data_IF_577695239038
#
_entry.id   IF_577695239038
#
_cell.length_a   1.000
_cell.length_b   1.000
_cell.length_c   1.000
_cell.angle_alpha   90.00
_cell.angle_beta   90.00
_cell.angle_gamma   90.00
#
_symmetry.space_group_name_H-M   'P 1'
#
loop_
_entity.id
_entity.type
_entity.pdbx_description
1 polymer ?
#
# COMPACT_ATOMS: atom_id res chain seq x y z
N UNK A 1 16.72 -2.08 9.02
CA UNK A 1 17.27 -1.85 7.96
C UNK A 1 18.52 -2.30 7.53
N UNK A 2 19.15 -3.06 6.63
CA UNK A 2 19.92 -3.90 6.48
C UNK A 2 21.40 -3.04 5.58
N UNK A 3 21.43 -1.49 5.59
CA UNK A 3 21.68 -0.61 5.06
C UNK A 3 20.72 -0.31 3.91
N UNK A 4 19.89 -0.39 3.42
CA UNK A 4 19.28 0.57 2.86
C UNK A 4 18.79 1.76 3.28
N UNK A 5 18.57 2.83 2.34
CA UNK A 5 17.83 3.58 2.29
C UNK A 5 16.44 3.67 2.25
N UNK A 6 15.54 4.51 3.02
CA UNK A 6 13.70 4.03 3.16
C UNK A 6 13.03 5.04 3.20
N UNK A 7 12.27 5.62 2.18
CA UNK A 7 11.10 6.41 2.66
C UNK A 7 9.99 6.02 3.10
N UNK A 8 9.36 5.91 4.70
CA UNK A 8 8.09 5.19 4.18
C UNK A 8 7.06 6.62 4.12
N UNK A 9 5.73 6.19 3.35
CA UNK A 9 4.78 7.48 2.77
C UNK A 9 3.03 6.51 3.74
N UNK A 10 2.63 7.61 4.62
CA UNK A 10 1.09 7.17 5.10
C UNK A 10 0.28 8.28 5.16
N UNK A 11 -0.94 7.64 4.59
CA UNK A 11 -1.80 9.18 4.70
C UNK A 11 -2.23 9.72 6.08
N UNK A 12 -1.86 9.02 7.60
CA UNK A 12 -2.19 8.74 8.50
C UNK A 12 -3.57 9.35 8.69
N UNK A 13 -4.48 8.57 7.95
CA UNK A 13 -5.86 8.94 8.39
C UNK A 13 -6.39 8.58 9.58
N UNK A 14 -7.30 8.70 9.87
CA UNK A 14 -8.48 8.40 10.55
C UNK A 14 -9.51 6.78 10.60
N UNK A 15 -9.40 6.46 9.91
CA UNK A 15 -9.94 5.06 9.58
C UNK A 15 -10.20 4.26 11.22
N UNK A 16 -9.20 4.19 11.71
CA UNK A 16 -9.14 3.73 12.94
C UNK A 16 -8.27 5.02 13.78
N UNK A 17 -8.35 4.75 15.37
CA UNK A 17 -7.66 5.89 16.25
C UNK A 17 -5.84 6.02 15.54
N UNK A 18 -5.87 7.54 14.80
CA UNK A 18 -4.75 7.51 14.34
C UNK A 18 -3.01 7.75 15.52
N UNK A 19 -3.70 7.78 16.99
CA UNK A 19 -2.55 7.92 17.65
C UNK A 19 -1.64 6.24 17.47
N UNK A 20 -2.54 5.30 17.40
CA UNK A 20 -1.94 3.87 16.86
C UNK A 20 -1.06 4.27 15.66
N UNK A 21 -1.14 4.55 14.49
CA UNK A 21 0.18 5.22 13.69
C UNK A 21 1.22 6.18 14.26
N UNK A 22 0.68 7.26 14.70
CA UNK A 22 1.85 7.71 15.48
C UNK A 22 2.59 7.30 15.98
N UNK A 23 2.31 6.42 17.02
CA UNK A 23 3.19 5.43 17.98
C UNK A 23 3.49 4.42 17.31
N UNK A 24 3.63 4.20 16.33
CA UNK A 24 4.40 3.18 15.24
C UNK A 24 5.81 3.75 14.38
N UNK A 25 5.05 5.63 14.19
CA UNK A 25 5.78 6.42 13.67
C UNK A 25 7.28 6.50 14.78
N UNK A 26 6.71 6.91 15.95
CA UNK A 26 7.33 7.10 17.07
C UNK A 26 8.57 6.16 17.39
N UNK A 27 8.29 4.29 17.00
CA UNK A 27 9.13 4.02 17.41
C UNK A 27 10.13 3.67 16.31
N UNK A 28 9.74 4.37 15.11
CA UNK A 28 10.97 4.54 13.98
C UNK A 28 11.81 5.91 14.18
N UNK A 29 11.33 6.45 15.31
CA UNK A 29 12.09 7.72 15.56
C UNK A 29 11.48 9.30 14.79
N UNK A 30 10.30 8.74 14.54
CA UNK A 30 9.27 9.92 13.50
C UNK A 30 8.15 10.71 14.60
N UNK A 31 8.65 11.86 15.24
CA UNK A 31 8.03 12.64 16.26
C UNK A 31 6.44 13.18 15.40
N UNK A 32 5.30 12.73 15.67
CA UNK A 32 4.18 13.32 15.49
C UNK A 32 4.22 15.06 15.03
N UNK A 33 4.79 15.86 15.81
CA UNK A 33 5.28 17.70 15.83
C UNK A 33 5.52 17.63 14.41
N UNK A 34 6.86 17.00 13.93
CA UNK A 34 7.38 17.19 12.62
C UNK A 34 6.61 17.27 11.78
N UNK A 35 5.30 15.84 12.00
CA UNK A 35 4.79 15.54 10.28
C UNK A 35 3.89 16.55 9.58
N UNK A 36 4.38 17.01 8.52
CA UNK A 36 3.61 18.13 8.00
C UNK A 36 3.52 17.21 6.31
N UNK A 37 2.20 17.78 5.94
CA UNK A 37 1.77 16.93 4.69
C UNK A 37 2.93 17.62 3.59
N UNK A 38 2.89 16.35 2.78
CA UNK A 38 4.03 16.34 1.26
C UNK A 38 5.59 16.64 1.91
N UNK A 39 5.86 16.54 2.97
CA UNK A 39 7.12 16.93 3.53
C UNK A 39 8.25 16.21 4.27
N UNK A 40 9.11 16.01 3.96
CA UNK A 40 10.34 14.98 4.50
C UNK A 40 10.65 14.99 6.31
N UNK A 41 10.47 13.87 6.31
CA UNK A 41 10.81 13.87 8.12
C UNK A 41 12.14 12.98 8.33
N UNK A 42 12.98 13.25 8.29
CA UNK A 42 14.27 12.29 8.79
C UNK A 42 14.19 11.68 10.05
N UNK A 43 14.40 10.43 10.30
CA UNK A 43 14.46 9.49 11.76
C UNK A 43 15.42 9.83 12.73
N UNK A 44 15.08 10.08 13.80
CA UNK A 44 15.89 10.42 14.98
C UNK A 44 16.96 9.35 15.37
N UNK A 45 16.61 8.27 15.22
CA UNK A 45 17.34 6.79 15.25
C UNK A 45 17.86 6.04 14.09
N UNK A 46 17.38 6.25 13.14
CA UNK A 46 18.06 5.78 12.07
C UNK A 46 17.86 6.55 10.78
N UNK A 47 19.80 6.84 10.74
CA UNK A 47 19.87 7.82 9.33
C UNK A 47 19.63 7.49 8.08
N UNK A 48 19.16 6.46 7.94
CA UNK A 48 19.01 5.76 6.43
C UNK A 48 17.32 5.59 6.35
N UNK A 49 16.37 6.40 7.37
CA UNK A 49 14.81 6.39 7.23
C UNK A 49 14.14 7.78 6.90
N UNK A 50 13.28 8.10 6.56
CA UNK A 50 12.89 8.82 6.16
C UNK A 50 10.75 8.52 6.04
N UNK A 51 10.29 9.81 6.40
CA UNK A 51 8.71 9.17 6.74
C UNK A 51 8.80 10.81 5.99
N UNK A 52 7.05 10.60 5.06
CA UNK A 52 6.28 11.57 4.21
C UNK A 52 4.94 11.36 4.64
N UNK A 53 3.81 12.45 5.41
CA UNK A 53 2.67 12.12 5.04
C UNK A 53 2.05 12.59 3.74
N UNK A 54 1.61 11.40 3.11
CA UNK A 54 1.18 11.70 2.11
C UNK A 54 -0.05 10.86 1.11
N UNK A 55 -1.20 11.04 0.90
CA UNK A 55 -2.20 10.19 0.11
C UNK A 55 -1.77 9.87 -1.44
N UNK A 56 -2.11 8.81 -1.68
CA UNK A 56 -1.68 7.65 -2.77
C UNK A 56 -2.59 8.68 -3.99
N UNK A 57 -3.28 9.32 -3.73
CA UNK A 57 -4.19 9.90 -4.69
C UNK A 57 -4.13 11.32 -5.02
N UNK A 58 -2.75 11.54 -4.25
CA UNK A 58 -2.31 12.92 -4.62
C UNK A 58 -1.29 12.46 -5.81
N UNK A 59 -1.45 12.84 -6.78
CA UNK A 59 -1.09 12.28 -8.21
C UNK A 59 0.83 13.56 -8.30
N UNK A 60 0.45 14.18 -8.05
CA UNK A 60 1.65 15.28 -7.66
C UNK A 60 2.08 15.49 -7.10
N UNK A 61 2.09 15.06 -5.38
CA UNK A 61 2.98 14.49 -4.64
C UNK A 61 3.59 13.65 -4.48
N UNK A 62 2.93 12.37 -5.42
CA UNK A 62 3.66 11.14 -5.61
C UNK A 62 4.60 11.62 -6.78
N UNK A 63 4.14 11.85 -7.88
CA UNK A 63 5.75 12.54 -9.02
C UNK A 63 6.32 12.92 -8.54
N UNK A 64 6.27 13.91 -7.40
CA UNK A 64 7.78 14.93 -7.02
C UNK A 64 8.17 14.09 -5.95
N UNK A 65 8.01 13.36 -5.31
CA UNK A 65 7.98 12.49 -4.58
C UNK A 65 9.61 11.33 -4.96
N UNK A 66 8.96 10.39 -6.02
CA UNK A 66 9.06 9.96 -6.98
C UNK A 66 10.93 10.18 -7.65
N UNK A 67 10.11 11.34 -8.43
CA UNK A 67 11.28 12.00 -8.72
C UNK A 67 12.46 12.78 -8.12
N UNK A 68 12.19 12.83 -6.70
CA UNK A 68 13.36 13.38 -6.00
C UNK A 68 14.03 12.24 -5.19
N UNK A 69 13.32 11.08 -4.73
CA UNK A 69 14.12 9.78 -4.62
C UNK A 69 14.93 8.86 -5.28
N UNK A 70 13.95 8.72 -6.53
CA UNK A 70 14.64 7.70 -7.50
C UNK A 70 14.56 6.24 -7.05
N UNK A 71 13.60 5.93 -6.64
CA UNK A 71 13.25 4.54 -5.96
C UNK A 71 13.43 3.16 -6.98
N UNK A 72 14.58 2.51 -6.49
CA UNK A 72 14.98 1.45 -6.86
C UNK A 72 13.89 0.14 -6.81
N UNK A 73 13.29 0.22 -5.77
CA UNK A 73 12.31 -0.60 -5.06
C UNK A 73 10.80 0.02 -4.60
N UNK A 74 9.68 -0.89 -4.49
CA UNK A 74 8.85 -0.19 -4.30
C UNK A 74 7.85 -1.14 -3.20
N UNK A 75 7.58 -1.18 -2.14
CA UNK A 75 7.09 -2.19 -1.59
C UNK A 75 5.39 -1.23 -0.94
N UNK A 76 4.41 -1.59 -2.17
CA UNK A 76 3.09 -0.70 -2.15
C UNK A 76 2.16 -1.41 -1.22
N UNK A 77 2.08 -1.51 0.29
CA UNK A 77 1.10 -2.05 1.12
C UNK A 77 -0.22 -1.13 1.44
N UNK A 78 0.26 -0.04 1.58
CA UNK A 78 -0.94 0.92 1.22
C UNK A 78 -2.06 0.73 0.78
N UNK A 79 -3.08 0.91 1.43
CA UNK A 79 -4.73 0.42 0.95
C UNK A 79 -5.55 1.27 1.75
N UNK A 80 -6.77 1.70 1.74
CA UNK A 80 -8.38 1.35 2.24
C UNK A 80 -8.47 -0.32 2.37
N UNK A 81 -8.40 -0.58 3.29
CA UNK A 81 -8.51 -2.13 4.20
C UNK A 81 -9.67 -2.38 4.67
N UNK A 82 -10.28 -3.73 5.07
CA UNK A 82 -11.31 -3.83 5.43
C UNK A 82 -12.87 -4.21 4.73
N UNK A 83 -13.11 -5.18 4.84
CA UNK A 83 -14.51 -5.64 3.82
C UNK A 83 -15.52 -5.24 4.12
N UNK A 84 -15.87 -4.93 5.36
CA UNK A 84 -17.20 -4.54 6.08
C UNK A 84 -17.47 -3.31 5.44
N UNK A 85 -16.54 -2.48 5.46
CA UNK A 85 -16.49 -0.77 5.44
C UNK A 85 -16.98 -0.39 4.15
N UNK A 86 -16.29 -1.12 3.14
CA UNK A 86 -16.67 -1.36 1.55
C UNK A 86 -17.96 -1.27 1.43
N UNK A 87 -18.78 -1.76 2.36
CA UNK A 87 -19.99 -1.53 1.83
C UNK A 87 -20.84 -0.48 2.37
N UNK A 88 -20.24 0.55 3.12
CA UNK A 88 -21.08 1.57 3.31
C UNK A 88 -19.97 3.29 2.77
N UNK A 89 -18.70 2.92 2.67
CA UNK A 89 -18.02 4.19 2.52
C UNK A 89 -17.15 3.47 0.87
N UNK A 90 -17.95 3.36 -0.18
CA UNK A 90 -17.54 2.39 -1.71
C UNK A 90 -15.82 3.64 -2.02
N UNK A 91 -16.20 4.90 -2.13
CA UNK A 91 -15.81 5.53 -2.77
C UNK A 91 -14.18 5.53 -2.51
N UNK A 92 -13.80 5.35 -0.79
CA UNK A 92 -12.50 5.55 -0.22
C UNK A 92 -11.83 4.39 -0.90
N UNK A 93 -12.36 3.33 -1.45
CA UNK A 93 -11.80 1.96 -2.15
C UNK A 93 -11.28 2.25 -3.47
N UNK A 94 -12.15 2.80 -4.24
CA UNK A 94 -11.75 3.42 -5.74
C UNK A 94 -10.43 4.66 -5.65
N UNK A 95 -10.61 5.18 -5.12
CA UNK A 95 -9.79 6.31 -4.62
C UNK A 95 -8.17 6.08 -4.52
N UNK A 96 -8.15 5.14 -3.01
CA UNK A 96 -7.12 4.63 -2.52
C UNK A 96 -6.90 3.50 -3.10
N UNK A 97 -7.28 2.67 -3.49
CA UNK A 97 -6.75 1.05 -4.00
C UNK A 97 -6.53 1.09 -5.60
N UNK A 98 -7.55 2.13 -6.30
CA UNK A 98 -7.45 1.93 -7.57
C UNK A 98 -6.61 3.03 -7.95
N UNK A 99 -7.09 4.38 -7.92
CA UNK A 99 -6.54 5.94 -8.74
C UNK A 99 -5.28 5.86 -8.35
N UNK A 100 -5.27 5.40 -6.58
CA UNK A 100 -3.92 5.58 -5.23
C UNK A 100 -2.85 4.40 -6.13
N UNK A 101 -3.29 3.40 -6.62
CA UNK A 101 -2.68 2.19 -7.04
C UNK A 101 -1.67 2.73 -8.42
N UNK A 102 -2.54 3.34 -9.34
CA UNK A 102 -2.62 3.71 -10.36
C UNK A 102 -1.36 4.92 -10.53
N UNK A 103 -1.31 5.52 -9.71
CA UNK A 103 -0.56 6.80 -9.54
C UNK A 103 1.13 6.53 -9.07
N UNK A 104 0.84 5.24 -8.23
CA UNK A 104 2.18 4.45 -8.09
C UNK A 104 2.81 3.68 -9.23
N UNK A 105 2.06 2.63 -9.75
CA UNK A 105 2.56 2.26 -11.23
C UNK A 105 2.79 3.38 -12.12
N UNK A 106 2.17 4.40 -12.66
CA UNK A 106 3.04 5.56 -13.33
C UNK A 106 4.29 6.11 -12.85
N UNK A 107 4.55 6.16 -11.27
CA UNK A 107 5.80 6.81 -10.74
C UNK A 107 6.47 5.87 -11.13
N UNK A 108 6.53 4.42 -11.08
CA UNK A 108 7.42 3.69 -11.02
C UNK A 108 7.96 3.26 -12.60
N UNK A 109 6.82 3.79 -13.49
CA UNK A 109 7.14 3.51 -14.53
C UNK A 109 8.22 4.36 -15.35
N UNK A 110 7.34 6.08 -15.09
CA UNK A 110 8.34 7.36 -15.45
C UNK A 110 9.59 7.29 -14.54
N UNK A 111 10.08 6.42 -13.47
CA UNK A 111 11.17 6.98 -12.64
C UNK A 111 12.55 5.53 -12.97
N UNK A 112 11.77 4.28 -13.93
CA UNK A 112 12.48 3.26 -14.01
C UNK A 112 12.89 2.40 -13.27
N UNK A 113 11.89 2.28 -12.14
CA UNK A 113 12.08 1.69 -10.68
C UNK A 113 12.28 0.16 -10.76
N UNK A 114 12.94 -0.35 -9.98
CA UNK A 114 13.47 -1.78 -10.88
C UNK A 114 12.51 -2.88 -10.77
N UNK A 115 11.94 -2.90 -9.32
CA UNK A 115 10.86 -3.90 -8.70
C UNK A 115 9.69 -3.14 -7.94
N UNK A 116 8.04 -3.86 -8.26
CA UNK A 116 7.44 -3.22 -7.41
C UNK A 116 6.98 -4.51 -6.90
N UNK A 117 6.68 -4.61 -5.56
CA UNK A 117 6.12 -5.52 -4.41
C UNK A 117 4.64 -4.73 -3.99
N UNK A 118 3.93 -5.50 -3.99
CA UNK A 118 2.03 -4.57 -3.47
C UNK A 118 1.08 -5.76 -2.79
N UNK A 119 0.54 -5.56 -1.79
CA UNK A 119 0.02 -6.52 -1.31
C UNK A 119 -1.12 -6.48 -1.83
N UNK A 120 -1.64 -7.46 -2.21
CA UNK A 120 -3.15 -7.89 -3.08
C UNK A 120 -3.76 -8.78 -0.99
N UNK A 121 -5.04 -9.61 -1.66
CA UNK A 121 -5.53 -10.01 -0.19
C UNK A 121 -5.94 -11.68 -0.98
N UNK A 122 -6.09 -12.39 0.27
CA UNK A 122 -6.79 -13.30 0.52
C UNK A 122 -8.38 -13.24 -0.29
N UNK A 123 -8.95 -11.95 -0.27
CA UNK A 123 -10.46 -12.00 -0.36
C UNK A 123 -10.26 -11.90 -1.95
N UNK A 124 -9.57 -11.86 -2.67
CA UNK A 124 -9.51 -12.34 -4.32
C UNK A 124 -10.05 -14.01 -4.42
N UNK A 125 -9.74 -14.79 -3.46
CA UNK A 125 -10.25 -15.94 -3.71
C UNK A 125 -12.00 -15.89 -3.62
N UNK A 126 -12.54 -15.35 -2.67
CA UNK A 126 -14.40 -15.05 -2.90
C UNK A 126 -14.50 -16.75 -2.38
N UNK A 127 -15.67 -17.01 -2.92
CA UNK A 127 -16.39 -17.96 -2.16
C UNK A 127 -15.84 -19.32 -2.98
N UNK A 128 -14.54 -19.57 -2.88
CA UNK A 128 -13.68 -20.48 -3.38
C UNK A 128 -13.95 -21.51 -2.17
N UNK A 129 -14.36 -22.86 -2.46
CA UNK A 129 -14.37 -23.66 -1.39
C UNK A 129 -13.37 -24.94 -1.61
N UNK A 130 -12.10 -24.71 -2.73
CA UNK A 130 -11.01 -26.09 -2.48
C UNK A 130 -10.20 -24.82 -1.82
N UNK A 131 -9.66 -26.40 -0.47
CA UNK A 131 -8.45 -25.65 0.52
C UNK A 131 -7.15 -26.93 0.08
N UNK A 132 -6.09 -26.59 -0.14
CA UNK A 132 -5.78 -25.19 0.73
C UNK A 132 -5.74 -24.03 -0.79
N UNK A 133 -5.80 -23.01 -0.45
CA UNK A 133 -5.90 -22.18 -1.78
C UNK A 133 -4.78 -21.88 -2.53
N UNK A 134 -4.87 -22.05 -4.24
CA UNK A 134 -3.79 -21.99 -4.54
C UNK A 134 -3.30 -20.66 -5.43
N UNK A 135 -2.70 -20.11 -6.12
CA UNK A 135 -2.60 -19.18 -6.75
C UNK A 135 -3.04 -19.34 -8.37
N UNK A 136 -3.27 -20.30 -8.81
CA UNK A 136 -3.70 -21.40 -9.79
C UNK A 136 -5.28 -21.14 -9.92
N UNK A 137 -6.01 -21.25 -9.03
CA UNK A 137 -7.66 -21.01 -8.54
C UNK A 137 -8.47 -19.47 -9.02
N UNK A 138 -9.40 -19.84 -9.88
CA UNK A 138 -10.20 -18.59 -10.71
C UNK A 138 -10.17 -17.44 -9.29
N UNK A 139 -10.26 -16.47 -9.79
CA UNK A 139 -10.35 -15.36 -8.46
C UNK A 139 -10.84 -14.02 -9.37
N UNK A 140 -12.02 -14.83 -10.38
CA UNK A 140 -12.55 -13.37 -11.46
C UNK A 140 -13.84 -13.24 -10.38
N UNK A 141 -14.33 -13.71 -9.80
CA UNK A 141 -15.41 -13.32 -8.45
C UNK A 141 -15.80 -13.47 -7.48
N UNK A 142 -15.29 -12.36 -7.20
CA UNK A 142 -15.03 -11.63 -6.04
C UNK A 142 -15.91 -11.00 -5.36
N UNK A 143 -16.47 -11.42 -3.89
CA UNK A 143 -17.48 -11.16 -2.98
C UNK A 143 -18.06 -9.87 -2.29
N UNK A 144 -16.97 -8.86 -2.78
CA UNK A 144 -16.57 -7.40 -2.04
C UNK A 144 -16.28 -6.55 -2.80
N UNK A 145 -16.48 -5.19 -2.88
CA UNK A 145 -15.51 -4.13 -3.27
C UNK A 145 -14.65 -3.76 -3.10
N UNK A 146 -14.13 -4.14 -2.03
CA UNK A 146 -12.58 -4.65 -1.41
C UNK A 146 -11.52 -5.63 -2.00
N UNK A 147 -12.50 -6.71 -2.27
CA UNK A 147 -11.73 -7.80 -3.19
C UNK A 147 -11.69 -7.11 -4.80
N UNK A 148 -12.51 -6.59 -4.89
CA UNK A 148 -12.86 -6.43 -6.79
C UNK A 148 -11.35 -5.39 -6.69
N UNK A 149 -11.01 -4.28 -5.49
CA UNK A 149 -10.53 -3.22 -6.02
C UNK A 149 -8.54 -4.32 -5.89
N UNK A 150 -8.80 -5.04 -5.27
CA UNK A 150 -7.42 -5.59 -4.98
C UNK A 150 -7.55 -6.46 -6.11
N UNK A 151 -8.40 -7.19 -6.67
CA UNK A 151 -7.98 -8.60 -7.92
C UNK A 151 -7.92 -6.98 -9.01
N UNK A 152 -8.38 -5.73 -9.05
CA UNK A 152 -7.94 -4.61 -9.92
C UNK A 152 -6.76 -4.24 -9.76
N UNK A 153 -6.07 -4.42 -9.23
CA UNK A 153 -4.56 -3.99 -8.74
C UNK A 153 -3.71 -5.34 -9.35
N UNK A 154 -4.34 -6.48 -9.03
CA UNK A 154 -3.71 -7.46 -9.76
C UNK A 154 -3.44 -7.67 -11.30
N UNK A 155 -4.34 -7.13 -12.05
CA UNK A 155 -4.65 -6.56 -13.30
C UNK A 155 -4.12 -5.56 -14.17
N UNK A 156 -4.04 -4.79 -12.79
CA UNK A 156 -3.00 -3.45 -13.15
C UNK A 156 -1.65 -3.77 -13.56
N UNK A 157 -1.00 -4.12 -12.68
CA UNK A 157 -0.18 -4.68 -12.29
C UNK A 157 0.45 -5.57 -13.47
N UNK A 158 0.00 -6.42 -13.71
CA UNK A 158 0.21 -7.01 -14.87
C UNK A 158 0.56 -6.77 -16.11
N UNK A 159 -0.47 -5.68 -16.34
CA UNK A 159 -0.79 -4.45 -17.63
C UNK A 159 0.45 -4.01 -17.41
N UNK A 160 0.84 -3.55 -16.35
CA UNK A 160 2.03 -2.64 -16.59
C UNK A 160 3.52 -3.33 -16.96
N UNK A 161 3.17 -5.00 -15.78
CA UNK A 161 4.44 -5.53 -16.01
C UNK A 161 4.83 -5.69 -17.68
N UNK A 162 3.56 -6.11 -18.37
CA UNK A 162 3.57 -6.75 -19.67
C UNK A 162 4.04 -5.49 -20.49
N UNK A 163 3.58 -4.37 -20.23
CA UNK A 163 3.67 -3.34 -21.51
C UNK A 163 4.66 -2.30 -21.52
N UNK A 164 5.10 -1.96 -19.51
CA UNK A 164 6.69 -1.32 -19.54
C UNK A 164 7.36 -2.11 -18.64
N UNK A 165 7.63 -3.37 -18.76
CA UNK A 165 8.58 -4.28 -18.31
C UNK A 165 8.83 -3.86 -16.46
N UNK A 166 8.51 -3.25 -16.05
CA UNK A 166 8.23 -3.63 -14.57
C UNK A 166 8.14 -4.87 -13.97
N UNK A 167 9.29 -5.28 -13.20
CA UNK A 167 8.90 -6.53 -12.66
C UNK A 167 7.84 -6.17 -11.34
N UNK A 168 6.73 -6.99 -11.26
CA UNK A 168 5.91 -6.82 -10.04
C UNK A 168 5.13 -8.49 -9.65
N UNK A 169 5.25 -7.97 -8.34
CA UNK A 169 5.19 -8.89 -7.53
C UNK A 169 3.75 -9.54 -6.11
N UNK A 170 2.64 -9.31 -6.62
CA UNK A 170 1.53 -9.37 -5.69
C UNK A 170 1.16 -10.32 -4.47
N UNK A 171 1.18 -9.86 -3.43
CA UNK A 171 1.40 -10.97 -2.25
C UNK A 171 -0.10 -11.01 -1.95
N UNK A 172 -1.30 -12.42 -1.91
CA UNK A 172 -2.05 -12.26 -1.23
C UNK A 172 -2.05 -12.35 0.18
N UNK A 173 -2.08 -11.69 1.38
CA UNK A 173 -1.72 -11.70 2.54
C UNK A 173 -3.37 -12.24 2.83
N UNK A 174 -3.31 -13.39 3.48
CA UNK A 174 -4.46 -13.56 4.78
C UNK A 174 -4.27 -12.89 6.10
N UNK A 175 -4.78 -13.15 7.20
CA UNK A 175 -4.95 -12.23 8.38
C UNK A 175 -3.50 -11.95 8.98
N UNK A 176 -2.88 -11.02 8.54
CA UNK A 176 -1.87 -10.51 9.62
C UNK A 176 -2.11 -10.21 11.07
N UNK A 177 -1.34 -10.47 11.95
CA UNK A 177 -0.91 -10.05 13.14
C UNK A 177 -0.21 -10.07 13.92
N UNK A 178 0.23 -9.00 14.89
CA UNK A 178 1.01 -8.76 15.80
C UNK A 178 1.03 -7.94 16.44
N UNK A 179 2.17 -7.22 16.89
CA UNK A 179 2.48 -5.58 18.01
C UNK A 179 2.18 -4.59 17.03
N UNK A 180 1.18 -3.78 17.23
CA UNK A 180 0.93 -2.85 16.83
C UNK A 180 -0.40 -3.15 15.49
N UNK A 181 -0.94 -4.24 15.37
CA UNK A 181 -1.68 -4.41 14.63
C UNK A 181 -2.99 -3.65 14.59
N UNK A 182 -3.64 -3.22 13.43
CA UNK A 182 -5.01 -2.66 13.14
C UNK A 182 -6.06 -3.11 14.49
N UNK A 183 -6.66 -2.50 15.15
CA UNK A 183 -7.58 -2.82 15.91
C UNK A 183 -8.84 -3.12 15.87
N UNK A 184 -9.27 -3.25 14.22
CA UNK A 184 -10.45 -3.83 13.28
C UNK A 184 -9.90 -5.04 12.76
N UNK A 185 -9.23 -5.58 13.06
CA UNK A 185 -8.71 -6.67 12.39
C UNK A 185 -9.51 -7.91 13.36
N UNK A 186 -10.34 -9.04 12.46
CA UNK A 186 -10.52 -10.20 13.43
C UNK A 186 -9.70 -11.19 13.85
N UNK A 187 -9.57 -11.55 14.80
CA UNK A 187 -8.85 -12.48 15.31
C UNK A 187 -8.93 -13.79 15.46
#
# INVERSE_FOLDING_TARGET
SEGEDVTGIDSVNDYYDVNVKYGRLERTGISQENITYSQRVQSRIHDNYKFVKLNLEDKDGIDMLFRAEKFDAVCNLAAQAGVRYSLTNPDVYINSNITGFLNILEACRHNETKNLVYASSSSVYGNNEEYPFSIHHNVDHPVSLYAASKKSNELMAHCYSHLFKIPTTGLRFFTVYGPWGRPDMAL
#
